data_IF_602884684851
#
_entry.id   IF_602884684851
#
_cell.length_a   1.000
_cell.length_b   1.000
_cell.length_c   1.000
_cell.angle_alpha   90.00
_cell.angle_beta   90.00
_cell.angle_gamma   90.00
#
_symmetry.space_group_name_H-M   'P 1'
#
loop_
_entity.id
_entity.type
_entity.pdbx_description
1 polymer ?
#
# COMPACT_ATOMS: atom_id res chain seq x y z
N UNK A 1 -16.53 16.49 -7.52
CA UNK A 1 -14.77 17.67 -6.95
C UNK A 1 -13.85 16.46 -6.78
N UNK A 2 -13.03 16.18 -7.69
CA UNK A 2 -12.06 15.40 -7.71
C UNK A 2 -10.80 15.63 -7.13
N UNK A 3 -10.47 15.34 -5.76
CA UNK A 3 -9.10 16.18 -4.52
C UNK A 3 -8.31 15.27 -5.25
N UNK A 4 -7.01 15.50 -5.62
CA UNK A 4 -5.59 15.44 -5.89
C UNK A 4 -5.04 14.93 -4.70
N UNK A 5 -4.63 13.18 -4.66
CA UNK A 5 -3.82 12.52 -3.43
C UNK A 5 -2.78 13.63 -3.84
N UNK A 6 -2.44 14.45 -2.94
CA UNK A 6 -1.22 15.31 -2.91
C UNK A 6 -0.94 14.41 -1.85
N UNK A 7 0.70 14.67 -1.52
CA UNK A 7 1.95 13.80 -0.30
C UNK A 7 1.67 14.71 0.76
N UNK A 8 0.35 14.26 1.59
CA UNK A 8 0.65 14.79 2.70
C UNK A 8 1.17 13.62 3.86
N UNK A 9 2.33 14.39 4.23
CA UNK A 9 3.23 13.74 5.14
C UNK A 9 2.43 13.25 6.33
N UNK A 10 2.08 12.28 6.89
CA UNK A 10 1.33 11.32 7.71
C UNK A 10 1.69 12.15 9.14
N UNK A 11 0.91 12.84 9.05
CA UNK A 11 0.48 13.36 11.02
C UNK A 11 0.17 12.87 11.48
N UNK A 12 1.54 12.36 12.52
CA UNK A 12 1.00 10.59 13.48
C UNK A 12 0.17 10.81 14.78
N UNK A 13 -0.36 12.26 14.70
CA UNK A 13 -1.04 13.00 15.67
C UNK A 13 -2.41 13.17 15.69
N UNK A 14 -2.44 13.44 13.89
CA UNK A 14 -4.38 13.50 13.98
C UNK A 14 -5.52 12.25 13.97
N UNK A 15 -6.01 13.06 14.90
CA UNK A 15 -7.06 12.33 15.75
C UNK A 15 -8.26 13.04 15.29
N UNK A 16 -8.94 12.20 14.53
CA UNK A 16 -10.59 12.30 14.12
C UNK A 16 -11.42 11.81 15.26
N UNK A 17 -12.38 12.90 15.80
CA UNK A 17 -13.40 12.64 16.55
C UNK A 17 -14.70 11.21 15.72
N UNK A 18 -14.78 10.64 16.45
CA UNK A 18 -15.12 9.08 15.89
C UNK A 18 -16.67 9.09 17.10
N UNK A 19 -17.93 9.07 16.35
CA UNK A 19 -19.39 8.49 16.79
C UNK A 19 -19.22 7.04 17.18
N UNK A 20 -18.31 6.42 16.67
CA UNK A 20 -18.25 4.72 16.30
C UNK A 20 -18.43 4.12 17.89
N UNK A 21 -18.43 2.95 18.71
CA UNK A 21 -18.22 2.56 19.61
C UNK A 21 -16.41 1.65 19.77
N UNK A 22 -16.29 0.97 18.30
CA UNK A 22 -14.77 1.00 17.97
C UNK A 22 -14.12 1.56 17.14
N UNK A 23 -12.71 1.37 17.56
CA UNK A 23 -12.16 2.01 16.52
C UNK A 23 -10.97 0.99 15.69
N UNK A 24 -11.04 0.89 14.39
CA UNK A 24 -10.40 -0.34 13.57
C UNK A 24 -8.66 0.47 13.10
N UNK A 25 -7.62 -0.70 13.69
CA UNK A 25 -6.43 -0.81 12.86
C UNK A 25 -6.25 -1.96 11.61
N UNK A 26 -5.71 -1.51 10.70
CA UNK A 26 -5.30 -2.73 9.55
C UNK A 26 -4.00 -2.74 9.63
N UNK A 27 -3.20 -3.17 9.95
CA UNK A 27 -1.65 -3.43 9.41
C UNK A 27 -1.01 -4.11 8.66
N UNK A 28 -0.96 -3.51 6.53
CA UNK A 28 -0.71 -4.10 5.87
C UNK A 28 0.74 -4.60 6.01
N UNK A 29 1.00 -5.45 6.35
CA UNK A 29 2.19 -6.10 6.41
C UNK A 29 2.96 -6.25 4.72
N UNK A 30 2.12 -7.04 3.77
CA UNK A 30 2.46 -6.78 2.55
C UNK A 30 1.20 -6.85 1.55
N UNK A 31 1.25 -6.25 1.21
CA UNK A 31 -0.06 -6.23 -0.19
C UNK A 31 0.19 -5.98 -1.77
N UNK A 32 -0.61 -6.60 -2.40
CA UNK A 32 -0.43 -5.83 -4.18
C UNK A 32 -2.08 -5.23 -3.89
N UNK A 33 -1.85 -4.13 -5.01
CA UNK A 33 -3.08 -3.49 -5.35
C UNK A 33 -3.67 -3.89 -6.66
N UNK A 34 -4.72 -3.87 -7.65
CA UNK A 34 -5.32 -4.21 -8.50
C UNK A 34 -4.60 -3.79 -9.63
N UNK A 35 -3.53 -2.98 -9.27
CA UNK A 35 -2.54 -1.85 -10.52
C UNK A 35 -1.49 -2.80 -10.52
N UNK A 36 -1.23 -3.66 -9.34
CA UNK A 36 -0.01 -4.76 -9.13
C UNK A 36 1.10 -3.77 -8.47
N UNK A 37 0.86 -3.14 -7.80
CA UNK A 37 1.95 -2.03 -7.23
C UNK A 37 1.50 -2.64 -5.58
N UNK A 38 2.87 -2.71 -5.08
CA UNK A 38 3.54 -3.14 -3.84
C UNK A 38 2.73 -2.53 -2.55
N UNK A 39 1.91 -2.33 -1.35
CA UNK A 39 1.62 -2.00 -0.93
C UNK A 39 2.08 -1.98 0.78
N UNK A 40 2.19 -1.20 1.69
CA UNK A 40 2.63 -1.50 3.13
C UNK A 40 2.61 -0.78 3.58
N UNK A 41 2.14 -0.59 5.11
CA UNK A 41 1.28 0.31 5.54
C UNK A 41 0.59 0.16 6.97
N UNK A 42 -0.10 1.73 7.74
CA UNK A 42 -1.02 0.80 8.79
C UNK A 42 -1.93 2.46 8.24
N UNK A 43 -3.34 1.34 8.17
CA UNK A 43 -4.37 2.15 8.03
C UNK A 43 -5.38 2.48 9.71
N UNK A 44 -6.20 3.62 9.69
CA UNK A 44 -6.92 3.63 11.17
C UNK A 44 -8.02 4.38 10.36
N UNK A 45 -9.15 3.80 11.40
CA UNK A 45 -11.04 4.32 11.24
C UNK A 45 -11.43 3.84 11.91
N UNK A 46 -12.55 4.74 12.46
CA UNK A 46 -13.63 4.15 12.64
C UNK A 46 -14.74 3.44 12.08
N UNK A 47 -15.06 2.48 12.93
CA UNK A 47 -15.80 1.69 12.93
C UNK A 47 -17.43 2.22 12.49
N UNK A 48 -17.49 2.80 11.51
CA UNK A 48 -18.91 3.27 11.10
C UNK A 48 -19.70 2.27 10.79
N UNK A 49 -19.48 1.13 9.67
CA UNK A 49 -20.34 0.25 9.23
C UNK A 49 -21.00 -1.05 9.56
N UNK A 50 -21.55 -1.09 9.72
CA UNK A 50 -22.45 -2.37 9.85
C UNK A 50 -21.38 -3.61 10.25
N UNK A 51 -20.57 -3.86 9.03
CA UNK A 51 -19.65 -5.02 9.08
C UNK A 51 -18.97 -4.93 9.88
N UNK A 52 -17.95 -4.06 10.20
CA UNK A 52 -17.25 -3.39 10.77
C UNK A 52 -17.63 -3.92 12.35
N UNK A 53 -18.85 -3.14 12.83
CA UNK A 53 -19.24 -3.58 14.37
C UNK A 53 -19.77 -5.19 14.62
N UNK A 54 -20.11 -5.38 13.61
CA UNK A 54 -20.31 -7.29 13.37
C UNK A 54 -18.65 -7.74 13.96
N UNK A 55 -17.94 -7.75 12.68
CA UNK A 55 -16.32 -8.40 13.00
C UNK A 55 -15.73 -8.18 14.84
N UNK A 56 -15.79 -6.71 15.04
CA UNK A 56 -15.20 -5.66 15.85
C UNK A 56 -15.56 -6.28 17.15
N UNK A 57 -16.96 -7.00 16.94
CA UNK A 57 -17.80 -7.33 18.12
C UNK A 57 -17.11 -8.97 18.62
N UNK A 58 -17.14 -9.83 17.30
CA UNK A 58 -16.33 -11.08 17.87
C UNK A 58 -14.75 -10.79 18.33
N UNK A 59 -14.12 -10.11 17.84
CA UNK A 59 -12.57 -9.88 17.44
C UNK A 59 -11.88 -8.78 18.73
N UNK A 60 -13.00 -8.57 19.87
CA UNK A 60 -12.57 -7.32 20.84
C UNK A 60 -11.35 -7.43 21.54
N UNK A 61 -10.37 -6.59 21.08
CA UNK A 61 -9.22 -6.63 21.83
C UNK A 61 -8.10 -7.86 21.28
N UNK A 62 -8.85 -8.15 19.74
CA UNK A 62 -7.57 -9.44 19.16
C UNK A 62 -7.62 -8.41 18.15
N UNK A 63 -6.46 -8.98 16.99
CA UNK A 63 -6.14 -8.80 15.83
C UNK A 63 -6.39 -10.05 14.96
N UNK A 64 -6.98 -10.08 13.82
CA UNK A 64 -7.49 -11.06 13.02
C UNK A 64 -6.31 -10.97 11.88
N UNK A 65 -5.77 -11.93 11.26
CA UNK A 65 -5.64 -11.66 9.79
C UNK A 65 -6.32 -12.15 8.93
N UNK A 66 -6.32 -11.08 7.80
CA UNK A 66 -7.38 -11.31 6.33
C UNK A 66 -6.01 -11.16 5.19
N UNK A 67 -6.43 -11.70 4.30
CA UNK A 67 -6.40 -11.71 2.95
C UNK A 67 -6.56 -10.73 2.39
N UNK A 68 -7.46 -10.07 2.16
CA UNK A 68 -8.23 -8.89 1.24
C UNK A 68 -8.52 -7.61 2.00
N UNK A 69 -8.08 -6.80 1.72
CA UNK A 69 -8.82 -5.22 2.57
C UNK A 69 -8.53 -4.29 1.48
N UNK A 70 -9.55 -3.52 1.30
CA UNK A 70 -9.51 -1.94 0.35
C UNK A 70 -9.05 -2.55 -1.35
N UNK A 71 -9.61 -3.93 -1.46
CA UNK A 71 -9.24 -3.96 -3.15
C UNK A 71 -8.05 -4.93 -3.30
N UNK A 72 -7.02 -4.58 -2.55
CA UNK A 72 -5.60 -5.14 -2.19
C UNK A 72 -6.08 -6.87 -1.63
N UNK A 73 -5.05 -7.26 -2.19
CA UNK A 73 -4.56 -9.02 -1.82
C UNK A 73 -3.07 -9.03 -1.18
N UNK A 74 -3.02 -9.63 0.52
CA UNK A 74 -2.19 -9.51 1.08
C UNK A 74 -2.38 -10.55 2.04
N UNK A 75 -1.10 -10.04 3.17
CA UNK A 75 -1.18 -10.10 4.42
C UNK A 75 -1.35 -8.71 5.21
N UNK A 76 -2.64 -8.89 5.93
CA UNK A 76 -3.24 -7.41 6.84
C UNK A 76 -3.47 -8.47 8.21
N UNK A 77 -3.37 -7.33 9.27
CA UNK A 77 -4.18 -7.60 10.15
C UNK A 77 -4.88 -6.43 10.62
N UNK A 78 -6.15 -6.97 11.31
CA UNK A 78 -7.03 -6.30 11.56
C UNK A 78 -7.93 -6.64 12.84
N UNK A 79 -7.16 -5.31 13.79
CA UNK A 79 -7.68 -4.95 14.90
C UNK A 79 -8.33 -3.53 15.51
N UNK A 80 -9.60 -4.65 16.29
CA UNK A 80 -10.38 -3.43 16.95
C UNK A 80 -10.41 -3.50 18.77
N UNK A 81 -10.49 -2.13 18.97
CA UNK A 81 -10.86 -1.81 20.35
C UNK A 81 -11.60 -0.38 20.41
N UNK A 82 -11.98 -0.56 21.75
CA UNK A 82 -12.82 0.93 22.05
C UNK A 82 -12.25 2.01 22.81
N UNK A 83 -10.98 1.92 23.20
CA UNK A 83 -10.93 2.81 23.83
C UNK A 83 -10.32 3.99 23.26
N UNK A 84 -10.36 5.04 23.85
CA UNK A 84 -9.97 6.31 23.26
C UNK A 84 -8.38 6.35 22.46
N UNK A 85 -8.34 5.90 21.04
CA UNK A 85 -6.78 6.61 20.63
C UNK A 85 -6.06 5.29 20.61
N UNK A 86 -6.65 4.19 20.92
CA UNK A 86 -6.38 2.83 21.00
C UNK A 86 -5.78 2.08 19.04
N UNK A 87 -6.26 2.80 18.68
CA UNK A 87 -5.81 2.07 17.20
C UNK A 87 -4.08 3.08 16.71
N UNK A 88 -3.95 3.76 17.86
CA UNK A 88 -2.37 4.62 16.88
C UNK A 88 -1.50 2.98 16.70
N UNK A 89 -0.77 3.47 15.67
CA UNK A 89 0.27 3.09 15.16
C UNK A 89 1.45 2.89 16.56
N UNK A 90 2.05 1.43 16.55
CA UNK A 90 3.29 1.55 17.72
C UNK A 90 4.56 1.70 17.47
N UNK A 91 5.36 1.80 17.80
CA UNK A 91 6.55 2.40 17.40
C UNK A 91 6.84 0.72 17.04
N UNK A 92 6.75 -0.55 17.48
CA UNK A 92 7.17 -1.79 17.23
C UNK A 92 6.45 -2.25 15.62
N UNK A 93 4.99 -2.04 15.28
CA UNK A 93 4.86 -2.02 14.50
C UNK A 93 5.24 -1.50 12.99
N UNK A 94 5.48 0.08 13.40
CA UNK A 94 6.08 1.21 12.32
C UNK A 94 7.28 0.42 12.17
N UNK A 95 8.48 0.01 13.09
CA UNK A 95 9.79 -1.12 12.30
C UNK A 95 9.52 -2.23 11.64
N UNK A 96 8.38 -3.16 12.46
CA UNK A 96 8.56 -4.09 11.61
C UNK A 96 7.70 -3.67 9.84
N UNK A 97 7.02 -2.57 9.85
CA UNK A 97 6.96 -2.07 8.55
C UNK A 97 8.06 -1.68 7.46
N UNK A 98 9.14 -1.09 8.43
CA UNK A 98 9.89 -0.23 7.89
C UNK A 98 10.91 -0.41 7.95
N UNK A 99 11.49 -1.98 8.90
CA UNK A 99 12.84 -2.42 9.05
C UNK A 99 13.45 -2.46 7.43
N UNK A 100 14.66 -2.12 6.98
CA UNK A 100 15.56 -2.05 5.90
C UNK A 100 15.40 -3.53 4.69
N UNK A 101 14.94 -4.14 5.25
CA UNK A 101 14.60 -5.44 4.24
C UNK A 101 13.19 -5.67 3.20
N UNK A 102 12.42 -4.39 3.74
CA UNK A 102 11.21 -4.15 2.86
C UNK A 102 11.43 -3.56 2.12
N UNK A 103 12.52 -2.56 1.56
CA UNK A 103 13.01 -1.69 0.62
C UNK A 103 13.57 -2.45 -1.02
N UNK A 104 14.11 -4.04 -0.39
CA UNK A 104 14.95 -4.24 -1.37
C UNK A 104 13.71 -5.16 -2.59
N UNK A 105 12.22 -5.37 -2.59
CA UNK A 105 11.49 -5.45 -3.61
C UNK A 105 11.22 -4.20 -4.64
N UNK A 106 11.80 -2.94 -4.14
CA UNK A 106 10.71 -1.75 -4.63
C UNK A 106 11.96 -1.55 -6.34
N UNK A 107 12.16 -2.63 -7.05
CA UNK A 107 12.43 -2.42 -8.53
C UNK A 107 11.33 -3.38 -9.40
N UNK A 108 10.19 -2.47 -9.38
CA UNK A 108 9.22 -3.00 -10.38
C UNK A 108 10.52 -2.41 -11.77
N UNK A 109 10.10 -3.66 -12.89
CA UNK A 109 11.17 -3.51 -13.21
C UNK A 109 11.42 -2.19 -14.80
N UNK A 110 11.50 -1.62 -14.53
CA UNK A 110 11.72 -0.20 -15.61
C UNK A 110 12.81 0.38 -16.29
N UNK A 111 13.11 -0.94 -16.56
CA UNK A 111 14.28 -0.60 -17.20
C UNK A 111 14.87 -1.66 -18.54
N UNK A 112 13.79 -2.54 -18.83
CA UNK A 112 14.12 -3.50 -20.16
C UNK A 112 13.66 -2.98 -21.68
N UNK A 113 12.64 -1.62 -21.74
CA UNK A 113 11.87 -1.39 -22.46
C UNK A 113 13.06 -0.23 -23.41
N UNK A 114 13.80 0.56 -22.85
CA UNK A 114 14.80 1.24 -23.31
C UNK A 114 15.82 1.14 -23.96
N UNK A 115 16.18 -0.23 -23.96
CA UNK A 115 17.38 -0.92 -24.52
C UNK A 115 17.16 -1.06 -25.72
N UNK A 116 15.71 -1.91 -25.94
CA UNK A 116 14.71 -2.81 -27.09
C UNK A 116 14.96 -1.26 -28.58
N UNK A 117 14.51 -0.15 -28.08
CA UNK A 117 14.17 1.18 -28.52
C UNK A 117 15.33 1.27 -29.47
N UNK A 118 16.66 1.68 -28.83
CA UNK A 118 17.71 2.42 -28.71
C UNK A 118 18.31 1.49 -30.03
N UNK A 119 18.54 0.19 -29.54
CA UNK A 119 18.88 -1.28 -30.89
C UNK A 119 18.30 -1.43 -32.14
N UNK A 120 16.92 -0.90 -32.50
CA UNK A 120 16.02 -1.26 -33.35
C UNK A 120 16.71 0.32 -34.31
N UNK A 121 16.67 1.58 -33.59
CA UNK A 121 17.06 2.74 -34.41
C UNK A 121 18.35 2.60 -34.77
N UNK A 122 19.76 1.74 -34.13
CA UNK A 122 20.70 1.52 -34.45
C UNK A 122 20.64 0.66 -35.57
N UNK A 123 20.08 -0.47 -35.95
CA UNK A 123 19.76 -1.58 -37.10
C UNK A 123 18.90 -0.74 -38.48
N UNK A 124 18.14 0.25 -38.34
CA UNK A 124 17.78 0.50 -39.32
C UNK A 124 18.79 1.62 -40.15
N UNK A 125 19.50 2.32 -38.97
CA UNK A 125 20.73 2.97 -40.01
C UNK A 125 21.61 2.32 -39.94
N UNK A 126 22.63 1.13 -39.41
CA UNK A 126 23.10 0.47 -40.40
C UNK A 126 22.64 0.07 -41.90
N UNK A 127 22.08 -0.64 -42.04
CA UNK A 127 21.12 -0.94 -43.10
C UNK A 127 20.79 -0.57 -44.50
N UNK A 128 20.46 0.98 -44.18
CA UNK A 128 19.63 1.22 -45.20
C UNK A 128 20.37 2.61 -45.54
N UNK A 129 21.82 3.16 -44.79
CA UNK A 129 22.68 3.88 -45.76
C UNK A 129 23.47 3.48 -46.34
N UNK A 130 23.98 2.46 -46.24
CA UNK A 130 25.12 1.35 -47.45
C UNK A 130 24.35 1.31 -48.72
N UNK A 131 22.52 1.52 -48.60
CA UNK A 131 21.70 0.74 -49.83
C UNK A 131 21.34 2.42 -50.99
N UNK A 132 21.64 3.49 -49.97
CA UNK A 132 21.75 5.01 -51.04
C UNK A 132 23.03 5.46 -51.59
N UNK A 133 24.03 4.61 -51.70
CA UNK A 133 25.41 4.91 -51.70
C UNK A 133 25.89 4.29 -53.23
N UNK A 134 25.14 3.92 -53.70
CA UNK A 134 25.27 3.06 -55.26
C UNK A 134 24.96 3.36 -56.03
#
# INVERSE_FOLDING_TARGET
MQASVEDNHFHINDTAMCSAMFCIKVILHSAIDDDGIFQQGISSRCAYTGGDRQVCQQSEGKCQDISFYDGMKGNFSFCCCKENRCNLAKQAELDTIYSSNSRSSRKANSSSRQLFVHLILLFQVVIVVPLFVF
#
